data_IF_271468425015
#
_entry.id   IF_271468425015
#
_cell.length_a   1.000
_cell.length_b   1.000
_cell.length_c   1.000
_cell.angle_alpha   90.00
_cell.angle_beta   90.00
_cell.angle_gamma   90.00
#
_symmetry.space_group_name_H-M   'P 1'
#
loop_
_entity.id
_entity.type
_entity.pdbx_description
1 polymer ?
#
# COMPACT_ATOMS: atom_id res chain seq x y z
N UNK A 1 -5.91 -3.28 -20.34
CA UNK A 1 -7.77 -2.93 -19.58
C UNK A 1 -8.03 -3.18 -18.47
N UNK A 2 -7.09 -4.21 -17.47
CA UNK A 2 -7.09 -4.20 -16.00
C UNK A 2 -6.13 -2.76 -15.38
N UNK A 3 -4.98 -2.11 -15.90
CA UNK A 3 -4.47 -1.35 -15.17
C UNK A 3 -4.73 0.30 -15.82
N UNK A 4 -5.34 0.30 -16.95
CA UNK A 4 -5.25 1.86 -17.82
C UNK A 4 -6.50 1.28 -18.79
N UNK A 5 -7.08 2.66 -18.68
CA UNK A 5 -8.29 3.02 -19.99
C UNK A 5 -8.21 2.08 -21.57
N UNK A 6 -8.77 2.11 -22.22
CA UNK A 6 -8.64 1.73 -23.73
C UNK A 6 -7.82 2.78 -24.73
N UNK A 7 -6.91 2.66 -24.76
CA UNK A 7 -5.97 3.24 -25.86
C UNK A 7 -4.79 3.84 -24.75
N UNK A 8 -4.62 3.49 -23.79
CA UNK A 8 -3.32 4.27 -23.02
C UNK A 8 -2.53 3.72 -23.75
N UNK A 9 -1.12 4.44 -24.17
CA UNK A 9 -0.10 3.86 -24.67
C UNK A 9 0.71 3.39 -23.52
N UNK A 10 1.11 1.90 -23.79
CA UNK A 10 2.13 0.97 -22.65
C UNK A 10 3.10 1.65 -22.38
N UNK A 11 3.75 2.69 -22.02
CA UNK A 11 4.62 3.57 -21.47
C UNK A 11 3.95 3.95 -19.94
N UNK A 12 3.00 4.24 -19.84
CA UNK A 12 2.38 4.56 -18.35
C UNK A 12 2.42 3.54 -17.97
N UNK A 13 1.53 2.41 -18.43
CA UNK A 13 0.98 1.01 -18.10
C UNK A 13 2.16 0.36 -17.48
N UNK A 14 3.62 0.12 -17.85
CA UNK A 14 4.78 -0.79 -17.77
C UNK A 14 5.42 0.01 -16.54
N UNK A 15 5.52 1.57 -16.36
CA UNK A 15 5.32 2.08 -15.30
C UNK A 15 5.21 1.80 -14.13
N UNK A 16 3.71 2.17 -13.98
CA UNK A 16 2.75 1.67 -13.33
C UNK A 16 3.20 0.08 -12.65
N UNK A 17 3.02 -0.94 -13.39
CA UNK A 17 3.27 -2.49 -13.11
C UNK A 17 4.51 -2.22 -12.66
N UNK A 18 5.91 -1.70 -12.83
CA UNK A 18 7.27 -2.06 -12.26
C UNK A 18 7.00 -1.16 -10.40
N UNK A 19 6.38 -0.19 -10.58
CA UNK A 19 6.25 0.47 -9.45
C UNK A 19 5.80 -0.07 -8.43
N UNK A 20 4.49 -0.85 -8.99
CA UNK A 20 3.52 -1.89 -8.28
C UNK A 20 4.30 -3.16 -7.86
N UNK A 21 5.37 -3.22 -8.28
CA UNK A 21 6.46 -4.72 -8.34
C UNK A 21 5.43 -5.97 -8.93
N UNK A 22 4.63 -5.31 -10.23
CA UNK A 22 3.37 -6.03 -10.73
C UNK A 22 4.14 -6.60 -12.47
N UNK A 23 5.27 -6.34 -12.48
CA UNK A 23 5.88 -6.52 -14.19
C UNK A 23 5.87 -7.83 -14.53
N UNK A 24 6.85 -8.37 -13.60
CA UNK A 24 6.71 -10.15 -13.45
C UNK A 24 5.65 -10.91 -13.52
N UNK A 25 3.89 -10.48 -13.39
CA UNK A 25 2.96 -11.70 -13.30
C UNK A 25 2.44 -11.39 -14.42
N UNK A 26 2.62 -11.07 -15.38
CA UNK A 26 2.06 -11.26 -16.70
C UNK A 26 2.39 -10.33 -17.95
N UNK A 27 2.08 -10.29 -19.31
CA UNK A 27 2.10 -9.67 -20.31
C UNK A 27 1.34 -8.59 -20.69
N UNK A 28 1.10 -8.23 -21.00
CA UNK A 28 0.29 -6.49 -21.02
C UNK A 28 -0.74 -7.48 -21.82
N UNK A 29 -0.76 -8.51 -22.76
CA UNK A 29 -2.13 -9.36 -23.99
C UNK A 29 -2.63 -10.34 -22.98
N UNK A 30 -1.84 -10.76 -21.46
CA UNK A 30 -2.80 -11.76 -20.88
C UNK A 30 -3.67 -11.90 -20.48
N UNK A 31 -5.12 -12.56 -20.89
CA UNK A 31 -6.00 -12.59 -20.03
C UNK A 31 -5.83 -12.57 -18.48
N UNK A 32 -6.27 -12.23 -17.40
CA UNK A 32 -6.13 -12.37 -16.15
C UNK A 32 -7.47 -13.27 -15.57
N UNK A 33 -7.54 -14.15 -16.13
CA UNK A 33 -8.55 -14.71 -15.67
C UNK A 33 -8.78 -16.64 -15.81
N UNK A 34 -8.81 -17.03 -15.43
CA UNK A 34 -8.91 -18.81 -15.17
C UNK A 34 -10.05 -19.08 -16.23
N UNK A 35 -9.90 -19.44 -17.27
CA UNK A 35 -11.23 -19.97 -18.38
C UNK A 35 -10.73 -19.57 -19.59
N UNK A 36 -10.03 -18.49 -20.10
CA UNK A 36 -9.57 -18.24 -21.22
C UNK A 36 -8.22 -19.13 -21.81
N UNK A 37 -8.31 -19.04 -22.41
CA UNK A 37 -7.18 -19.91 -23.58
C UNK A 37 -6.01 -18.95 -23.17
N UNK A 38 -4.79 -19.33 -23.17
CA UNK A 38 -3.79 -18.63 -22.23
C UNK A 38 -3.65 -17.67 -20.81
N UNK A 39 -5.33 -17.26 -20.68
CA UNK A 39 -5.30 -17.10 -19.15
C UNK A 39 -4.65 -17.24 -18.04
N UNK A 40 -4.33 -16.44 -17.25
CA UNK A 40 -3.51 -16.82 -15.93
C UNK A 40 -4.59 -16.75 -14.94
N UNK A 41 -4.17 -17.25 -13.54
CA UNK A 41 -4.92 -16.97 -12.61
C UNK A 41 -4.04 -16.01 -11.25
N UNK A 42 -4.27 -15.22 -10.72
CA UNK A 42 -3.86 -14.39 -9.98
C UNK A 42 -3.92 -14.76 -8.21
N UNK A 43 -2.89 -14.56 -7.49
CA UNK A 43 -3.10 -14.74 -5.85
C UNK A 43 -3.87 -13.46 -5.79
N UNK A 44 -4.09 -13.20 -4.60
CA UNK A 44 -4.86 -12.00 -3.65
C UNK A 44 -3.50 -11.35 -3.46
N UNK A 45 -2.87 -11.74 -3.28
CA UNK A 45 -1.53 -10.45 -3.73
C UNK A 45 -0.96 -10.06 -4.83
N UNK A 46 -1.00 -10.56 -5.52
CA UNK A 46 -1.24 -10.33 -6.97
C UNK A 46 -2.02 -9.55 -7.25
N UNK A 47 -3.17 -9.99 -7.22
CA UNK A 47 -4.47 -9.14 -7.35
C UNK A 47 -4.55 -7.68 -6.73
N UNK A 48 -3.93 -7.08 -5.65
CA UNK A 48 -3.26 -6.37 -5.04
C UNK A 48 -2.18 -5.33 -5.39
N UNK A 49 -1.36 -6.30 -6.43
CA UNK A 49 -0.64 -5.23 -7.15
C UNK A 49 -0.97 -4.67 -8.08
N UNK A 50 -1.77 -5.52 -8.78
CA UNK A 50 -2.59 -5.15 -10.43
C UNK A 50 -3.18 -3.85 -9.82
N UNK A 51 -4.10 -3.79 -8.72
CA UNK A 51 -4.84 -2.96 -8.43
C UNK A 51 -3.96 -1.39 -8.22
N UNK A 52 -2.96 -1.87 -7.22
CA UNK A 52 -2.39 -0.55 -7.50
C UNK A 52 -1.21 0.14 -7.86
N UNK A 53 -0.78 -0.73 -9.27
CA UNK A 53 -0.49 -0.40 -10.38
C UNK A 53 -1.52 0.36 -11.43
N UNK A 54 -2.60 0.03 -11.84
CA UNK A 54 -3.79 0.82 -12.05
C UNK A 54 -4.37 2.24 -11.22
N UNK A 55 -3.50 2.20 -10.03
CA UNK A 55 -3.67 3.80 -9.35
C UNK A 55 -2.77 4.15 -9.60
N UNK A 56 -1.50 4.32 -9.73
CA UNK A 56 -0.26 4.20 -9.97
C UNK A 56 -0.44 5.03 -11.44
N UNK A 57 -0.85 3.92 -12.14
CA UNK A 57 -0.97 4.50 -13.98
C UNK A 57 -1.99 5.58 -14.22
N UNK A 58 -3.37 6.23 -13.39
CA UNK A 58 -4.31 6.58 -13.03
C UNK A 58 -3.51 8.12 -13.02
N UNK A 59 -2.67 7.95 -12.14
CA UNK A 59 -1.57 9.21 -11.38
C UNK A 59 -1.32 9.88 -12.42
N UNK A 60 0.16 9.15 -13.06
CA UNK A 60 0.52 8.95 -14.26
C UNK A 60 -0.22 9.62 -15.64
N UNK A 61 -1.41 9.44 -15.86
CA UNK A 61 -2.22 10.04 -16.60
C UNK A 61 -2.82 11.40 -16.22
N UNK A 62 -2.80 11.89 -15.11
CA UNK A 62 -3.26 13.28 -15.08
C UNK A 62 -3.76 12.91 -13.55
N UNK A 63 -4.34 12.02 -12.97
CA UNK A 63 -5.60 11.86 -11.73
C UNK A 63 -5.10 12.93 -10.90
N UNK A 64 -5.68 13.58 -10.16
CA UNK A 64 -5.50 15.04 -9.27
C UNK A 64 -5.28 14.42 -7.86
N UNK A 65 -6.45 12.96 -7.65
CA UNK A 65 -6.50 12.78 -6.01
C UNK A 65 -6.55 11.06 -6.73
N UNK A 66 -6.15 10.10 -5.64
CA UNK A 66 -6.03 8.47 -5.12
C UNK A 66 -6.40 8.29 -3.75
N UNK A 67 -7.37 7.38 -3.94
CA UNK A 67 -7.94 7.04 -2.71
C UNK A 67 -7.46 5.39 -2.84
N UNK A 68 -6.55 4.99 -1.40
CA UNK A 68 -5.98 3.76 -1.72
C UNK A 68 -5.93 3.23 -0.26
N UNK A 69 -6.80 2.13 -0.43
CA UNK A 69 -7.33 1.34 1.13
C UNK A 69 -6.61 -0.13 1.19
N UNK A 70 -5.73 -0.04 2.26
CA UNK A 70 -4.91 -1.51 2.74
C UNK A 70 -4.02 -1.20 1.26
N UNK A 71 -3.41 -1.03 1.00
CA UNK A 71 -2.22 -1.47 -0.51
C UNK A 71 -1.46 -1.99 -0.66
N UNK A 72 -0.94 -2.20 0.83
CA UNK A 72 0.44 -3.18 1.21
C UNK A 72 0.00 -4.41 1.99
N UNK A 73 -1.35 -4.69 2.36
CA UNK A 73 -1.53 -5.39 3.07
C UNK A 73 -1.05 -7.22 3.09
N UNK A 74 -1.39 -7.60 1.90
CA UNK A 74 -0.48 -9.15 1.82
C UNK A 74 0.89 -8.76 1.12
N UNK A 75 1.37 -7.97 1.44
CA UNK A 75 3.50 -7.74 1.04
C UNK A 75 3.43 -8.40 2.05
N UNK A 76 5.10 -8.95 2.27
CA UNK A 76 5.96 -9.12 3.01
C UNK A 76 6.60 -7.49 3.42
N UNK A 77 6.98 -7.59 4.14
CA UNK A 77 7.49 -6.27 5.50
C UNK A 77 8.73 -6.22 4.23
N UNK A 78 9.45 -6.45 3.78
CA UNK A 78 10.76 -6.03 2.84
C UNK A 78 9.53 -5.10 1.56
N UNK A 79 9.00 -6.30 1.06
CA UNK A 79 8.57 -5.44 -0.05
C UNK A 79 7.41 -4.23 0.03
N UNK A 80 6.66 -4.51 1.60
CA UNK A 80 5.86 -2.97 1.90
C UNK A 80 6.52 -1.84 1.78
N UNK A 81 7.94 -1.90 2.41
CA UNK A 81 8.27 -0.64 2.87
C UNK A 81 9.00 -0.08 0.73
N UNK A 82 9.43 -0.89 0.11
CA UNK A 82 9.89 -0.85 -0.89
C UNK A 82 8.76 0.09 -2.03
N UNK A 83 8.06 -0.73 -1.63
CA UNK A 83 6.25 -0.50 -2.71
C UNK A 83 5.79 1.34 -2.11
N UNK A 84 5.80 0.79 -0.79
CA UNK A 84 5.23 2.10 -0.22
C UNK A 84 6.03 3.60 -0.41
N UNK A 85 7.51 3.61 -0.39
CA UNK A 85 8.11 4.34 -0.91
C UNK A 85 7.73 4.93 -2.05
N UNK A 86 8.45 3.85 -3.00
CA UNK A 86 7.50 4.42 -4.99
C UNK A 86 6.34 4.80 -5.01
N UNK A 87 5.14 4.79 -4.16
CA UNK A 87 4.30 5.21 -4.06
C UNK A 87 3.95 6.67 -3.89
N UNK A 88 4.29 7.16 -2.36
CA UNK A 88 5.03 8.26 -1.87
C UNK A 88 5.76 9.38 -2.85
N UNK A 89 6.88 8.39 -3.91
CA UNK A 89 7.38 9.33 -4.99
C UNK A 89 6.63 9.55 -6.29
N UNK A 90 5.89 8.99 -6.29
CA UNK A 90 4.96 8.97 -7.87
C UNK A 90 3.79 9.43 -7.41
N UNK A 91 3.11 9.80 -6.18
CA UNK A 91 2.21 10.09 -5.58
C UNK A 91 1.95 11.68 -5.31
N UNK A 92 3.35 12.33 -5.15
CA UNK A 92 3.68 13.47 -4.73
C UNK A 92 3.01 15.05 -5.75
N UNK A 93 2.53 14.79 -6.76
CA UNK A 93 1.60 15.62 -7.42
C UNK A 93 0.20 15.48 -7.57
N UNK A 94 0.04 14.73 -6.24
CA UNK A 94 -1.57 14.39 -6.48
C UNK A 94 -1.90 14.14 -4.55
N UNK A 95 -3.26 14.60 -4.76
CA UNK A 95 -3.95 14.27 -3.31
C UNK A 95 -3.62 12.86 -3.02
N UNK A 96 -3.24 12.02 -2.16
CA UNK A 96 -2.85 10.77 -1.59
C UNK A 96 -3.87 10.71 -0.80
N UNK A 97 -5.23 9.95 -0.27
CA UNK A 97 -6.16 9.27 0.37
C UNK A 97 -5.51 8.46 0.67
N UNK A 98 -4.77 7.96 2.32
CA UNK A 98 -4.54 6.53 2.36
C UNK A 98 -5.04 5.90 3.36
N UNK A 99 -5.63 4.88 3.60
CA UNK A 99 -6.37 4.05 4.87
C UNK A 99 -5.45 3.10 4.72
N UNK A 100 -4.98 2.81 6.26
CA UNK A 100 -4.01 2.03 6.88
C UNK A 100 -3.94 1.73 8.32
N UNK A 101 -4.11 0.57 8.79
CA UNK A 101 -3.92 -0.08 10.19
C UNK A 101 -2.41 -0.25 10.52
N UNK A 102 -1.51 -0.02 9.44
CA UNK A 102 -0.04 -0.24 9.77
C UNK A 102 0.73 1.28 9.93
N UNK A 103 1.29 1.44 11.41
CA UNK A 103 1.75 2.90 11.30
C UNK A 103 2.92 3.06 11.15
N UNK A 104 3.89 2.16 10.11
CA UNK A 104 5.14 2.22 9.34
C UNK A 104 4.47 2.76 8.51
N UNK A 105 3.79 2.98 7.53
CA UNK A 105 3.27 3.81 6.36
C UNK A 105 2.25 4.98 7.11
N UNK A 106 1.64 4.77 8.14
CA UNK A 106 0.77 6.04 8.46
C UNK A 106 1.90 7.43 9.16
N UNK A 107 2.69 7.38 9.80
CA UNK A 107 3.74 7.81 10.35
C UNK A 107 3.70 9.04 9.13
N UNK A 108 3.66 8.45 7.94
CA UNK A 108 4.66 9.48 7.05
C UNK A 108 3.73 10.31 6.18
N UNK A 109 2.29 10.34 6.77
CA UNK A 109 1.31 11.09 5.75
C UNK A 109 1.74 12.50 6.52
N UNK A 110 1.28 13.77 5.63
CA UNK A 110 1.48 15.10 6.33
C UNK A 110 0.21 15.45 6.72
N UNK A 111 -0.80 14.40 6.77
CA UNK A 111 -2.36 14.64 8.03
C UNK A 111 -2.89 12.98 8.09
N UNK A 112 -2.90 13.08 9.75
CA UNK A 112 -3.61 11.71 10.12
C UNK A 112 -4.96 11.95 10.09
N UNK A 113 -5.78 11.17 10.20
CA UNK A 113 -7.55 11.19 10.51
C UNK A 113 -7.90 10.22 11.41
N UNK A 114 -7.64 10.36 12.85
CA UNK A 114 -8.36 8.84 13.30
C UNK A 114 -10.31 8.94 13.42
N UNK A 115 -10.50 7.65 12.85
CA UNK A 115 -11.73 7.39 12.55
C UNK A 115 -12.58 6.81 14.07
N UNK A 116 -13.06 6.92 14.65
CA UNK A 116 -14.26 6.14 15.80
C UNK A 116 -15.63 6.43 15.37
N UNK A 117 -15.96 5.05 15.51
CA UNK A 117 -17.79 5.44 15.11
C UNK A 117 -18.26 6.26 14.61
N UNK A 118 -17.44 6.59 13.36
CA UNK A 118 -17.66 7.25 11.73
C UNK A 118 -17.74 8.69 11.98
N UNK A 119 -16.89 8.99 12.94
CA UNK A 119 -16.42 10.51 13.33
C UNK A 119 -15.21 10.48 12.97
N UNK A 120 -14.06 12.08 13.34
CA UNK A 120 -13.08 12.31 12.83
C UNK A 120 -13.11 13.00 14.72
N UNK A 121 -11.83 11.96 15.43
CA UNK A 121 -11.82 12.08 16.73
C UNK A 121 -10.95 12.86 16.83
N UNK A 122 -9.48 12.50 15.88
CA UNK A 122 -8.71 13.06 16.05
C UNK A 122 -7.66 13.71 14.48
N UNK A 123 -7.15 14.98 14.72
CA UNK A 123 -6.73 15.11 13.27
C UNK A 123 -5.58 15.70 13.73
N UNK A 124 -4.29 15.50 12.58
CA UNK A 124 -2.47 16.29 12.96
C UNK A 124 -1.93 15.34 12.28
N UNK A 125 -0.70 16.27 12.24
CA UNK A 125 0.50 15.15 12.03
C UNK A 125 1.03 14.01 12.97
N UNK A 126 2.00 13.34 12.89
CA UNK A 126 2.35 12.21 13.50
C UNK A 126 2.99 12.67 15.49
N UNK A 127 3.56 13.55 14.81
CA UNK A 127 4.44 14.30 16.16
C UNK A 127 3.34 15.11 17.08
N UNK A 128 2.23 15.69 16.58
CA UNK A 128 1.23 16.31 17.00
C UNK A 128 0.38 15.62 18.35
N UNK A 129 -0.31 14.31 17.53
CA UNK A 129 -0.86 13.37 17.87
C UNK A 129 -0.25 12.74 18.80
N UNK A 130 1.14 11.84 18.58
CA UNK A 130 1.99 11.55 19.90
C UNK A 130 2.17 12.05 21.24
N UNK A 131 2.19 14.00 20.78
CA UNK A 131 1.88 14.68 21.63
C UNK A 131 0.84 14.77 22.58
N UNK A 132 -0.16 14.99 21.81
CA UNK A 132 -1.64 15.01 22.35
C UNK A 132 -1.76 13.71 23.54
N UNK A 133 -0.91 12.21 23.07
CA UNK A 133 -1.39 11.25 23.97
C UNK A 133 -2.52 10.86 23.97
N UNK A 134 -3.57 10.99 22.54
CA UNK A 134 -5.00 10.21 22.84
C UNK A 134 -4.86 8.53 22.29
N UNK A 135 -6.04 8.69 21.08
CA UNK A 135 -6.23 7.27 20.64
C UNK A 135 -5.39 6.98 19.73
N UNK A 136 -4.41 8.07 18.60
CA UNK A 136 -3.40 7.51 17.67
C UNK A 136 -2.30 6.93 18.59
N UNK A 137 -1.59 7.78 19.47
CA UNK A 137 -0.61 7.54 20.35
C UNK A 137 -0.93 6.26 21.55
N UNK A 138 -1.93 5.75 21.77
CA UNK A 138 -2.19 4.44 22.04
C UNK A 138 -1.95 3.42 21.37
N UNK A 139 -2.76 3.54 19.95
CA UNK A 139 -2.51 2.63 18.67
C UNK A 139 -1.39 2.32 18.52
N UNK A 140 -0.65 3.41 18.09
CA UNK A 140 0.82 3.73 18.26
C UNK A 140 2.13 2.54 19.10
N UNK A 141 1.81 3.19 20.14
CA UNK A 141 2.14 2.27 21.88
C UNK A 141 1.77 0.52 21.26
N UNK A 142 0.76 0.36 21.03
CA UNK A 142 0.28 -1.06 21.22
C UNK A 142 0.78 -2.20 20.17
N UNK A 143 1.04 -1.22 19.18
CA UNK A 143 1.04 -1.93 17.83
C UNK A 143 2.83 -1.75 18.21
N UNK A 144 3.81 -1.11 18.39
CA UNK A 144 4.92 -0.89 18.58
C UNK A 144 5.56 -2.14 19.66
N UNK A 145 4.78 -2.52 20.88
CA UNK A 145 4.88 -3.15 21.54
C UNK A 145 4.69 -4.74 20.63
N UNK A 146 3.64 -5.21 19.82
CA UNK A 146 3.87 -6.34 19.63
C UNK A 146 4.68 -6.85 18.61
N UNK A 147 5.23 -5.47 18.01
CA UNK A 147 6.59 -5.88 17.02
C UNK A 147 8.13 -6.17 17.67
N UNK A 148 7.64 -5.75 18.61
CA UNK A 148 8.71 -5.90 19.95
C UNK A 148 9.19 -7.58 20.28
N UNK A 149 7.22 -7.69 20.97
CA UNK A 149 7.53 -9.49 21.11
C UNK A 149 8.00 -10.28 20.17
N UNK A 150 7.50 -9.77 19.21
CA UNK A 150 7.18 -10.93 17.88
C UNK A 150 9.19 -10.83 17.50
N UNK A 151 9.60 -9.98 17.56
CA UNK A 151 11.40 -10.08 17.45
C UNK A 151 12.03 -10.66 18.46
N UNK A 152 11.52 -11.11 19.99
CA UNK A 152 12.15 -11.59 21.05
C UNK A 152 12.11 -12.79 20.59
N UNK A 153 10.47 -13.54 20.05
CA UNK A 153 10.35 -14.89 20.12
C UNK A 153 11.22 -15.38 18.86
N UNK A 154 11.53 -14.43 17.78
CA UNK A 154 12.26 -14.92 16.98
C UNK A 154 13.72 -15.63 17.23
N UNK A 155 14.15 -14.58 17.42
CA UNK A 155 15.62 -14.88 18.03
C UNK A 155 15.78 -16.09 19.46
N UNK A 156 15.12 -16.38 19.84
CA UNK A 156 15.17 -17.51 20.74
C UNK A 156 14.97 -19.06 19.95
N UNK A 157 14.06 -18.70 18.65
CA UNK A 157 14.20 -20.28 17.94
C UNK A 157 15.39 -20.33 17.32
N UNK A 158 16.15 -19.78 16.60
CA UNK A 158 17.30 -20.05 16.19
C UNK A 158 18.25 -20.26 17.08
N UNK A 159 18.48 -19.91 18.45
CA UNK A 159 19.45 -20.27 19.28
C UNK A 159 19.44 -21.13 19.97
N UNK A 160 18.69 -22.59 19.66
CA UNK A 160 18.56 -24.02 19.81
C UNK A 160 18.75 -24.80 18.64
N UNK A 161 19.04 -24.27 17.36
CA UNK A 161 19.18 -25.39 16.49
C UNK A 161 20.37 -25.34 16.00
#
# INVERSE_FOLDING_TARGET
DNVAPAGASDEPILSALTQAGALDLATLDTPLAKGYAGGTDLSGGQWQRVALARALCAVELGAGVVLLDEPTAQLDVRGEAEIFQRLLETTRHCTTILISHRFSTVRHADRICVLEHGQVVELGTHDELMAQRGRYCTMFELQAERFADDTEEGVTLEALS
#
